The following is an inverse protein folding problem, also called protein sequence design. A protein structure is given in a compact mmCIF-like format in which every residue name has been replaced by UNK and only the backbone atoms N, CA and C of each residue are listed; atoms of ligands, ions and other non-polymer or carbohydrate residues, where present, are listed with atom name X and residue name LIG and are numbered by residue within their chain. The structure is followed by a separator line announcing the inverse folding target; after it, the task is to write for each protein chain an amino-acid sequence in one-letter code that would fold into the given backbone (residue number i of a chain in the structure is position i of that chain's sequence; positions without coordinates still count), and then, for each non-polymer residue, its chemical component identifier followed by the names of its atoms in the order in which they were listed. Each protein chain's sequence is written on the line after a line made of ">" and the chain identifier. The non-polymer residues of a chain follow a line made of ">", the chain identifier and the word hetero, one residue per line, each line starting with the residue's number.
data_IF_447118171944
#
_entry.id   IF_447118171944
#
_cell.length_a   1.000
_cell.length_b   1.000
_cell.length_c   1.000
_cell.angle_alpha   90.00
_cell.angle_beta   90.00
_cell.angle_gamma   90.00
#
_symmetry.space_group_name_H-M   'P 1'
#
loop_
_entity.id
_entity.type
_entity.pdbx_description
1 polymer ?
#
# COMPACT_ATOMS: atom_id res chain seq x y z
N UNK A 1 -24.88 9.14 14.45
CA UNK A 1 -24.24 9.81 13.53
C UNK A 1 -24.84 9.59 11.86
N UNK A 2 -25.31 10.67 11.24
CA UNK A 2 -26.05 10.74 10.08
C UNK A 2 -25.63 9.34 9.22
N UNK A 3 -25.98 8.24 8.42
CA UNK A 3 -25.27 7.06 7.62
C UNK A 3 -26.62 6.78 6.72
N UNK A 4 -26.21 6.04 5.62
CA UNK A 4 -26.66 5.41 4.79
C UNK A 4 -27.04 4.04 5.14
N UNK A 5 -28.24 3.37 4.59
CA UNK A 5 -27.98 1.50 4.60
C UNK A 5 -28.46 1.28 3.05
N UNK A 6 -27.11 0.74 2.69
CA UNK A 6 -27.86 0.17 0.59
C UNK A 6 -27.62 -1.46 0.96
N UNK A 7 -28.84 -1.81 0.55
CA UNK A 7 -29.20 -3.31 0.56
C UNK A 7 -29.23 -3.89 -1.12
N UNK A 8 -28.82 -5.10 -1.19
CA UNK A 8 -29.84 -6.27 -2.22
C UNK A 8 -29.53 -7.62 -1.90
N UNK A 9 -31.05 -7.39 -2.07
CA UNK A 9 -31.73 -9.03 -1.50
C UNK A 9 -31.39 -8.87 0.17
N UNK A 10 -30.91 -9.60 0.54
CA UNK A 10 -30.98 -10.12 2.15
C UNK A 10 -29.56 -9.22 2.72
N UNK A 11 -28.39 -8.77 1.74
CA UNK A 11 -27.31 -8.04 1.96
C UNK A 11 -27.54 -6.48 2.23
N UNK A 12 -26.76 -6.31 3.23
CA UNK A 12 -26.85 -5.10 4.00
C UNK A 12 -25.56 -4.58 4.01
N UNK A 13 -25.25 -3.41 3.31
CA UNK A 13 -24.45 -2.23 4.08
C UNK A 13 -24.02 -0.78 4.49
N UNK A 14 -23.67 -0.59 5.86
CA UNK A 14 -23.96 1.02 6.27
C UNK A 14 -22.65 2.04 5.34
N UNK A 15 -22.75 3.11 5.64
CA UNK A 15 -21.88 4.10 4.86
C UNK A 15 -22.18 5.23 5.77
N UNK A 16 -21.10 5.69 6.52
CA UNK A 16 -21.07 6.76 7.16
C UNK A 16 -21.21 8.03 6.52
N UNK A 17 -21.96 8.92 6.03
CA UNK A 17 -22.18 10.31 5.73
C UNK A 17 -21.34 11.24 5.91
N UNK A 18 -20.69 11.67 6.94
CA UNK A 18 -20.61 12.51 8.34
C UNK A 18 -18.66 11.53 8.74
N UNK A 19 -18.07 11.89 8.03
CA UNK A 19 -16.93 11.56 8.35
C UNK A 19 -15.56 12.73 9.53
N UNK A 20 -15.77 12.28 10.97
CA UNK A 20 -15.16 13.13 12.23
C UNK A 20 -13.59 13.18 11.85
N UNK A 21 -13.01 14.59 11.76
CA UNK A 21 -11.64 14.72 12.13
C UNK A 21 -11.49 15.87 13.35
N UNK A 22 -11.49 14.86 14.33
CA UNK A 22 -11.40 15.72 16.21
C UNK A 22 -10.66 16.82 16.00
N UNK A 23 -9.86 17.66 14.58
CA UNK A 23 -9.08 18.21 14.78
C UNK A 23 -9.11 19.59 13.60
N UNK A 24 -10.43 19.34 12.19
CA UNK A 24 -10.86 19.96 11.67
C UNK A 24 -12.03 20.76 12.12
N UNK A 25 -12.50 21.78 11.91
CA UNK A 25 -13.53 22.22 11.92
C UNK A 25 -14.70 22.01 10.92
N UNK A 26 -16.24 21.84 11.87
CA UNK A 26 -17.20 21.57 11.44
C UNK A 26 -17.54 22.03 9.44
N UNK A 27 -16.92 23.22 9.10
CA UNK A 27 -17.60 23.09 7.73
C UNK A 27 -16.14 22.32 6.90
N UNK A 28 -15.09 22.27 7.40
CA UNK A 28 -14.24 21.28 6.67
C UNK A 28 -14.73 19.58 6.77
N UNK A 29 -14.79 19.46 7.84
CA UNK A 29 -15.42 18.16 8.01
C UNK A 29 -16.44 18.15 6.85
N UNK A 30 -17.73 19.01 6.95
CA UNK A 30 -18.56 18.65 6.09
C UNK A 30 -18.28 18.54 4.54
N UNK A 31 -16.99 19.47 3.84
CA UNK A 31 -16.97 19.44 2.50
C UNK A 31 -15.65 18.31 2.15
N UNK A 32 -15.05 17.83 3.04
CA UNK A 32 -14.34 16.44 3.10
C UNK A 32 -15.38 15.18 3.09
N UNK A 33 -16.61 15.39 3.81
CA UNK A 33 -17.77 14.04 4.05
C UNK A 33 -17.97 14.10 2.34
N UNK A 34 -18.64 15.43 1.59
CA UNK A 34 -18.93 15.75 0.40
C UNK A 34 -18.28 14.99 -0.70
N UNK A 35 -16.97 15.82 -0.71
CA UNK A 35 -16.06 15.60 -1.78
C UNK A 35 -16.03 13.59 -1.50
N UNK A 36 -15.67 12.96 -0.62
CA UNK A 36 -15.74 11.53 -0.09
C UNK A 36 -17.02 10.87 -1.00
N UNK A 37 -17.88 11.48 -0.81
CA UNK A 37 -19.79 10.71 -0.16
C UNK A 37 -19.77 9.77 -1.80
N UNK A 38 -19.07 10.33 -3.24
CA UNK A 38 -19.72 9.22 -4.65
C UNK A 38 -18.49 8.23 -3.68
N UNK A 39 -17.44 8.25 -3.58
CA UNK A 39 -16.61 6.91 -3.40
C UNK A 39 -17.25 6.10 -2.07
N UNK A 40 -17.35 6.62 -1.00
CA UNK A 40 -18.37 5.49 -0.17
C UNK A 40 -19.28 5.28 -0.72
N UNK A 41 -20.04 5.63 -1.35
CA UNK A 41 -21.33 4.87 -1.55
C UNK A 41 -21.24 3.94 -3.01
N UNK A 42 -20.14 3.97 -3.91
CA UNK A 42 -19.90 3.33 -4.83
C UNK A 42 -19.14 1.70 -4.11
N UNK A 43 -18.06 2.52 -2.79
CA UNK A 43 -17.83 1.41 -2.34
C UNK A 43 -18.69 -0.06 -1.52
N UNK A 44 -19.70 0.89 -1.16
CA UNK A 44 -20.66 0.09 -0.58
C UNK A 44 -21.63 -0.60 -1.15
N UNK A 45 -21.86 -0.50 -2.11
CA UNK A 45 -22.67 -0.92 -3.45
C UNK A 45 -21.54 -2.56 -4.35
N UNK A 46 -20.28 -2.33 -4.44
CA UNK A 46 -19.78 -2.79 -5.04
C UNK A 46 -19.35 -3.95 -4.01
N UNK A 47 -19.27 -3.84 -2.74
CA UNK A 47 -19.73 -4.93 -1.31
C UNK A 47 -20.33 -5.72 -1.99
N UNK A 48 -21.59 -5.51 -2.59
CA UNK A 48 -23.14 -5.93 -2.27
C UNK A 48 -22.84 -6.68 -3.41
N UNK A 49 -22.26 -6.58 -4.83
CA UNK A 49 -21.98 -7.08 -5.87
C UNK A 49 -20.93 -8.42 -5.25
N UNK A 50 -21.69 -9.58 -5.56
CA UNK A 50 -20.87 -11.16 -5.74
C UNK A 50 -19.51 -10.67 -7.34
N UNK A 51 -18.02 -10.18 -6.34
CA UNK A 51 -17.03 -10.20 -6.96
C UNK A 51 -16.58 -11.34 -6.66
N UNK A 52 -15.25 -11.88 -7.40
CA UNK A 52 -14.43 -12.67 -7.02
C UNK A 52 -13.51 -12.38 -6.72
N UNK A 53 -12.62 -12.26 -5.76
CA UNK A 53 -12.05 -11.73 -4.71
C UNK A 53 -10.65 -11.67 -5.43
N UNK A 54 -10.28 -10.59 -5.74
CA UNK A 54 -8.39 -11.61 -6.22
C UNK A 54 -7.43 -11.06 -5.13
N UNK A 55 -5.92 -12.07 -5.34
CA UNK A 55 -5.65 -12.40 -4.25
C UNK A 55 -4.29 -11.59 -4.40
N UNK A 56 -4.07 -11.07 -3.25
CA UNK A 56 -2.57 -10.54 -3.27
C UNK A 56 -1.72 -10.94 -1.99
N UNK A 57 -0.66 -10.92 -2.41
CA UNK A 57 0.75 -11.21 -1.21
C UNK A 57 1.31 -10.06 -1.14
N UNK A 58 1.65 -10.30 0.13
CA UNK A 58 2.62 -9.48 0.65
C UNK A 58 3.98 -10.10 1.52
N UNK A 59 5.29 -9.98 1.14
CA UNK A 59 6.48 -10.10 1.39
C UNK A 59 6.55 -9.55 2.90
N UNK A 60 6.62 -10.17 3.47
CA UNK A 60 7.08 -10.01 5.30
C UNK A 60 8.24 -9.96 5.95
N UNK A 61 8.88 -10.51 4.80
CA UNK A 61 10.20 -10.46 5.10
C UNK A 61 11.19 -9.40 4.95
N UNK A 62 10.91 -9.23 3.81
CA UNK A 62 11.63 -7.78 3.19
C UNK A 62 11.52 -6.79 3.54
N UNK A 63 9.72 -6.36 4.33
CA UNK A 63 9.56 -5.23 4.87
C UNK A 63 10.19 -5.18 6.30
N UNK A 64 10.92 -3.68 6.67
CA UNK A 64 10.92 -3.21 8.25
C UNK A 64 9.93 -2.47 8.40
N UNK A 65 9.04 -2.18 7.78
CA UNK A 65 8.22 -1.30 8.18
C UNK A 65 7.04 -2.32 8.81
N UNK A 66 6.93 -1.23 10.89
CA UNK A 66 6.36 -2.10 11.41
C UNK A 66 4.77 -2.52 11.35
N UNK A 67 4.37 -3.33 11.44
CA UNK A 67 3.22 -4.00 11.20
C UNK A 67 1.97 -2.90 11.65
N UNK A 68 1.72 -2.15 12.82
CA UNK A 68 0.83 -0.81 12.90
C UNK A 68 1.17 -0.22 11.90
N UNK A 69 2.14 0.45 11.36
CA UNK A 69 1.98 1.51 10.02
C UNK A 69 1.44 0.76 8.95
N UNK A 70 1.04 -0.28 8.85
CA UNK A 70 0.75 -1.48 7.64
C UNK A 70 -1.20 -1.51 7.71
N UNK A 71 -1.57 -1.73 9.55
CA UNK A 71 -2.60 -1.84 9.18
C UNK A 71 -3.86 -1.42 8.50
N UNK A 72 -4.10 0.10 8.43
CA UNK A 72 -4.74 0.73 7.43
C UNK A 72 -4.48 0.44 6.41
N UNK A 73 -3.44 0.67 5.11
CA UNK A 73 -3.44 -0.29 4.22
C UNK A 73 -3.97 -1.83 3.85
N UNK A 74 -3.69 -2.46 5.27
CA UNK A 74 -4.07 -3.51 5.01
C UNK A 74 -5.84 -3.94 5.30
N UNK A 75 -6.17 -3.24 6.26
CA UNK A 75 -7.82 -2.95 6.00
C UNK A 75 -8.56 -2.37 5.44
N UNK A 76 -7.86 -1.65 4.26
CA UNK A 76 -8.60 -0.79 3.19
C UNK A 76 -8.39 -2.08 2.28
N UNK A 77 -7.51 -2.90 2.25
CA UNK A 77 -7.51 -3.40 0.85
C UNK A 77 -7.91 -5.29 1.38
N UNK A 78 -8.58 -5.72 2.38
CA UNK A 78 -9.16 -6.31 3.06
C UNK A 78 -10.70 -6.20 2.78
N UNK A 79 -10.93 -5.51 2.27
CA UNK A 79 -12.79 -4.79 1.89
C UNK A 79 -13.00 -5.30 1.04
N UNK A 80 -11.47 -5.50 -0.28
CA UNK A 80 -11.91 -5.72 -1.43
C UNK A 80 -11.35 -7.21 -1.93
N UNK A 81 -10.02 -7.25 -1.52
CA UNK A 81 -9.33 -8.68 -2.00
C UNK A 81 -8.80 -9.44 -0.65
N UNK A 82 -8.22 -10.47 -0.81
CA UNK A 82 -7.67 -11.86 -0.40
C UNK A 82 -6.43 -11.43 -0.02
N UNK A 83 -5.97 -10.97 1.27
CA UNK A 83 -4.55 -11.14 1.17
C UNK A 83 -3.95 -12.92 2.03
N UNK A 84 -2.93 -12.54 1.01
CA UNK A 84 -1.84 -13.66 1.96
C UNK A 84 -0.41 -13.04 2.20
N UNK A 85 0.02 -13.38 3.47
CA UNK A 85 2.09 -13.05 3.44
C UNK A 85 2.36 -14.10 3.31
N UNK A 86 3.35 -13.54 2.10
CA UNK A 86 4.79 -14.28 1.41
C UNK A 86 5.59 -14.54 1.88
N UNK A 87 6.16 -15.48 2.05
CA UNK A 87 7.15 -15.99 2.35
C UNK A 87 8.00 -16.41 1.16
N UNK A 88 8.75 -15.86 0.74
CA UNK A 88 9.68 -16.08 -0.64
C UNK A 88 10.64 -17.43 -0.34
N UNK A 89 10.88 -17.49 0.39
CA UNK A 89 12.30 -18.63 0.74
C UNK A 89 11.60 -19.68 0.80
N UNK A 90 10.13 -19.50 1.46
CA UNK A 90 8.54 -21.07 1.53
C UNK A 90 8.63 -21.01 0.70
N UNK A 91 8.08 -20.30 -0.61
CA UNK A 91 7.41 -20.53 -1.80
C UNK A 91 8.01 -20.72 -2.92
N UNK A 92 7.91 -21.65 -3.50
CA UNK A 92 9.01 -21.79 -4.93
C UNK A 92 8.54 -21.78 -6.03
N UNK A 93 7.08 -20.79 -5.82
CA UNK A 93 6.38 -19.92 -6.89
C UNK A 93 5.10 -19.12 -6.45
N UNK A 94 4.91 -18.26 -7.04
CA UNK A 94 3.97 -17.12 -6.75
C UNK A 94 2.72 -17.53 -7.63
N UNK A 95 2.52 -18.33 -8.19
CA UNK A 95 1.12 -18.81 -8.98
C UNK A 95 0.22 -18.67 -7.78
N UNK A 96 -1.00 -18.52 -8.30
CA UNK A 96 -2.47 -18.96 -7.57
C UNK A 96 -2.95 -16.82 -7.17
N UNK A 97 -1.81 -16.20 -7.37
CA UNK A 97 -1.76 -14.83 -6.79
C UNK A 97 -2.44 -13.77 -7.98
N UNK A 98 -2.96 -12.99 -7.83
CA UNK A 98 -3.50 -12.15 -8.87
C UNK A 98 -2.34 -10.60 -8.87
N UNK A 99 -1.91 -10.71 -7.70
CA UNK A 99 -1.07 -9.23 -7.78
C UNK A 99 -0.41 -9.53 -6.50
N UNK A 100 1.42 -9.47 -6.18
CA UNK A 100 2.25 -8.93 -5.29
C UNK A 100 2.16 -7.60 -4.56
N UNK A 101 2.20 -7.59 -3.61
CA UNK A 101 2.88 -6.41 -2.73
C UNK A 101 4.24 -5.84 -1.89
N UNK A 102 4.97 -5.29 -2.74
CA UNK A 102 6.02 -5.19 -2.02
C UNK A 102 6.43 -3.86 -1.02
N UNK A 103 6.34 -3.88 0.07
CA UNK A 103 6.58 -2.40 1.53
C UNK A 103 7.74 -2.14 1.49
N UNK A 104 8.16 -1.31 1.07
CA UNK A 104 9.24 -0.93 1.84
C UNK A 104 10.26 -1.19 2.08
N UNK A 105 11.04 -2.17 0.93
CA UNK A 105 12.44 -3.17 1.62
C UNK A 105 13.40 -2.77 1.87
N UNK A 106 13.99 -3.35 2.92
CA UNK A 106 14.99 -2.86 3.49
C UNK A 106 16.79 -3.79 3.45
N UNK A 107 15.83 -5.05 2.95
CA UNK A 107 17.17 -6.16 2.60
C UNK A 107 17.17 -6.16 1.53
N UNK A 108 18.22 -6.50 0.83
CA UNK A 108 18.49 -7.23 -0.37
C UNK A 108 17.71 -8.57 -0.92
N UNK A 109 16.86 -8.76 -2.53
CA UNK A 109 16.46 -9.88 -2.59
C UNK A 109 17.26 -10.97 -3.33
N UNK A 110 17.30 -12.06 -2.65
CA UNK A 110 18.46 -13.42 -3.49
C UNK A 110 17.72 -13.35 -4.73
N UNK A 111 19.32 -13.82 -5.77
CA UNK A 111 18.32 -14.03 -7.16
C UNK A 111 17.60 -14.56 -7.30
N UNK A 112 17.42 -15.92 -6.34
CA UNK A 112 16.07 -16.66 -7.08
C UNK A 112 14.81 -15.65 -6.74
N UNK A 113 14.62 -15.10 -5.42
CA UNK A 113 13.77 -14.38 -4.84
C UNK A 113 13.30 -13.62 -5.95
N UNK A 114 14.48 -12.84 -6.76
CA UNK A 114 14.25 -11.95 -7.75
C UNK A 114 13.41 -12.17 -8.95
N UNK A 115 14.04 -13.42 -9.13
CA UNK A 115 13.62 -14.40 -10.47
C UNK A 115 11.97 -15.00 -9.78
N UNK A 116 11.59 -15.12 -8.97
CA UNK A 116 10.19 -15.83 -8.65
C UNK A 116 9.06 -14.34 -9.38
N UNK A 117 9.75 -12.99 -8.86
CA UNK A 117 9.26 -11.72 -9.04
C UNK A 117 8.83 -11.47 -10.39
N UNK A 118 10.16 -11.82 -11.16
CA UNK A 118 10.41 -11.66 -12.74
C UNK A 118 9.23 -12.35 -13.25
N UNK A 119 9.22 -13.61 -13.05
CA UNK A 119 8.96 -15.12 -13.70
C UNK A 119 7.12 -14.46 -13.39
N UNK A 120 7.45 -13.89 -12.21
CA UNK A 120 5.31 -13.87 -12.23
C UNK A 120 4.70 -12.11 -12.69
N UNK A 121 5.73 -11.87 -13.09
CA UNK A 121 5.45 -10.58 -13.82
C UNK A 121 5.14 -10.58 -15.32
N UNK A 122 6.20 -11.42 -15.75
CA UNK A 122 6.33 -12.29 -17.48
C UNK A 122 4.84 -13.03 -17.52
N UNK A 123 4.27 -13.87 -16.87
CA UNK A 123 3.34 -14.28 -16.62
C UNK A 123 2.23 -13.39 -16.27
N UNK A 124 1.87 -12.09 -16.16
CA UNK A 124 0.96 -11.26 -16.43
C UNK A 124 0.28 -10.76 -14.82
N UNK A 125 1.13 -11.08 -14.31
CA UNK A 125 0.84 -10.85 -12.59
C UNK A 125 1.79 -9.78 -12.41
N UNK A 126 0.64 -8.92 -11.47
CA UNK A 126 0.48 -7.54 -11.23
C UNK A 126 1.35 -7.26 -9.98
N UNK A 127 2.23 -6.33 -10.23
CA UNK A 127 3.06 -5.81 -8.83
C UNK A 127 2.75 -4.25 -8.48
N UNK A 128 2.73 -3.92 -7.28
CA UNK A 128 2.81 -2.75 -6.66
C UNK A 128 4.54 -2.83 -6.01
N UNK A 129 4.97 -1.60 -5.93
CA UNK A 129 6.20 -1.42 -5.00
C UNK A 129 6.18 -0.19 -4.94
N UNK A 130 6.59 0.01 -2.92
CA UNK A 130 6.32 1.08 -2.20
C UNK A 130 7.88 0.85 -1.70
N UNK A 131 8.52 1.90 -2.08
CA UNK A 131 10.16 1.90 -2.36
C UNK A 131 10.18 2.98 -2.09
N UNK A 132 11.08 2.97 -0.95
CA UNK A 132 12.38 4.05 -0.40
C UNK A 132 13.50 3.94 -1.23
N UNK A 133 14.35 4.86 -1.78
CA UNK A 133 15.23 4.34 -2.69
C UNK A 133 16.41 5.21 -1.75
N UNK A 134 16.26 5.73 -0.70
CA UNK A 134 17.34 6.40 0.59
C UNK A 134 17.22 5.75 1.40
N UNK A 135 18.31 5.66 2.50
CA UNK A 135 18.17 5.55 4.04
C UNK A 135 18.52 6.78 4.28
N UNK A 136 18.04 7.37 5.69
CA UNK A 136 18.21 8.48 6.15
C UNK A 136 18.55 7.94 7.68
N UNK A 137 19.59 8.27 7.80
CA UNK A 137 20.38 8.20 9.46
C UNK A 137 20.62 9.24 10.17
N UNK A 138 20.49 9.22 11.45
CA UNK A 138 20.71 10.58 12.18
C UNK A 138 21.60 10.38 13.16
N UNK A 139 22.59 11.32 12.41
CA UNK A 139 24.22 11.34 13.11
C UNK A 139 23.93 11.71 15.01
N UNK A 140 25.03 11.61 15.46
CA UNK A 140 24.77 11.88 17.06
C UNK A 140 25.24 13.37 17.12
N UNK A 141 26.18 14.46 15.78
CA UNK A 141 26.15 16.20 16.11
C UNK A 141 24.82 16.60 15.23
N UNK A 142 23.30 16.27 15.54
CA UNK A 142 22.44 16.27 14.41
C UNK A 142 22.24 16.23 13.47
N UNK A 143 23.10 16.00 12.43
CA UNK A 143 23.45 15.88 11.08
C UNK A 143 22.61 14.52 10.41
N UNK A 144 22.21 14.89 9.36
CA UNK A 144 21.44 13.53 8.40
C UNK A 144 22.39 13.05 8.01
N UNK A 145 22.81 11.85 7.35
CA UNK A 145 23.27 11.06 6.63
C UNK A 145 22.82 10.29 5.65
N UNK A 146 22.44 10.68 4.41
CA UNK A 146 21.68 10.09 3.19
C UNK A 146 22.61 8.93 2.50
N UNK A 147 22.06 7.92 2.43
CA UNK A 147 22.56 6.87 1.85
C UNK A 147 21.70 6.11 1.06
N UNK A 148 22.23 5.25 -0.14
CA UNK A 148 21.35 4.69 -1.11
C UNK A 148 20.77 3.37 -0.45
N UNK A 149 19.41 3.30 -0.60
CA UNK A 149 19.27 1.69 -0.32
C UNK A 149 19.57 0.34 -1.14
N UNK A 150 20.05 -0.07 -1.07
CA UNK A 150 20.59 -0.92 -1.73
C UNK A 150 19.19 -2.52 -1.75
N UNK A 151 18.68 -2.77 -2.65
CA UNK A 151 17.40 -4.27 -2.16
C UNK A 151 17.66 -5.10 -3.13
N UNK A 152 18.17 -4.76 -4.48
CA UNK A 152 18.42 -5.58 -5.58
C UNK A 152 17.10 -5.25 -6.87
N UNK A 153 16.16 -4.76 -6.15
CA UNK A 153 14.67 -4.17 -7.05
C UNK A 153 15.26 -2.91 -8.12
N UNK A 154 16.51 -2.34 -7.88
CA UNK A 154 16.78 -1.60 -8.93
C UNK A 154 17.02 -1.84 -10.28
N UNK A 155 17.73 -2.93 -10.12
CA UNK A 155 17.86 -4.08 -11.46
C UNK A 155 16.59 -4.55 -11.83
N UNK A 156 15.66 -5.08 -11.12
CA UNK A 156 14.74 -5.89 -11.61
C UNK A 156 13.66 -4.55 -12.32
N UNK A 157 13.17 -3.42 -11.63
CA UNK A 157 12.46 -2.68 -11.65
C UNK A 157 13.40 -1.88 -13.46
N UNK A 158 14.71 -1.54 -13.86
CA UNK A 158 15.50 -1.36 -14.54
C UNK A 158 15.13 -1.82 -15.50
N UNK A 159 14.95 -3.51 -16.00
CA UNK A 159 14.70 -4.24 -16.89
C UNK A 159 13.03 -4.05 -17.30
N UNK A 160 12.15 -3.59 -16.69
CA UNK A 160 10.92 -2.90 -16.61
C UNK A 160 11.18 -1.49 -17.47
N UNK A 161 12.14 -0.92 -17.76
CA UNK A 161 12.72 0.51 -17.80
C UNK A 161 12.05 1.59 -16.93
N UNK A 162 12.07 1.40 -15.51
CA UNK A 162 11.76 2.02 -14.34
C UNK A 162 13.20 2.08 -13.48
N UNK A 163 13.22 3.50 -13.26
CA UNK A 163 14.48 4.07 -12.15
C UNK A 163 14.19 4.74 -11.22
N UNK A 164 14.69 4.04 -10.08
CA UNK A 164 14.73 4.63 -9.05
C UNK A 164 15.86 5.33 -8.41
N UNK A 165 15.63 6.82 -8.73
CA UNK A 165 16.58 7.98 -7.95
C UNK A 165 17.23 7.96 -6.43
N UNK A 166 18.56 7.77 -6.22
CA UNK A 166 18.56 7.43 -4.59
C UNK A 166 18.85 9.50 -4.50
N UNK A 167 17.51 9.82 -4.10
CA UNK A 167 17.50 11.29 -4.03
C UNK A 167 16.29 11.70 -3.38
N UNK A 168 16.72 12.66 -2.67
CA UNK A 168 15.03 13.09 -1.77
C UNK A 168 14.45 14.17 -2.26
N UNK A 169 13.03 13.84 -2.53
CA UNK A 169 12.38 14.97 -3.33
C UNK A 169 11.72 15.81 -2.15
N UNK A 170 11.73 16.83 -2.38
CA UNK A 170 11.24 18.09 -1.68
C UNK A 170 9.61 19.07 -1.93
N UNK A 171 8.72 18.55 -1.64
CA UNK A 171 7.72 18.94 -1.96
C UNK A 171 7.85 20.91 -1.40
N UNK A 172 7.91 22.22 -1.72
CA UNK A 172 7.53 23.03 -1.51
C UNK A 172 6.43 23.69 -0.92
N UNK A 173 5.57 23.56 -1.43
CA UNK A 173 3.74 23.65 -1.43
C UNK A 173 3.14 22.64 0.27
N UNK A 174 3.76 21.54 0.51
CA UNK A 174 3.07 20.19 0.98
C UNK A 174 3.88 19.61 1.64
N UNK A 175 5.33 20.05 2.16
CA UNK A 175 6.13 19.44 2.98
C UNK A 175 5.87 20.44 4.61
N UNK A 176 4.65 20.10 5.04
CA UNK A 176 4.36 20.54 6.55
C UNK A 176 5.01 19.51 7.29
N UNK A 177 5.50 19.73 8.31
CA UNK A 177 6.02 19.37 9.84
C UNK A 177 4.55 18.67 9.91
N UNK A 178 4.45 16.68 9.84
CA UNK A 178 3.16 16.50 10.73
C UNK A 178 3.55 16.48 12.37
N UNK A 179 3.25 17.37 13.19
CA UNK A 179 3.41 16.52 14.56
C UNK A 179 3.08 15.11 15.20
N UNK A 180 3.65 14.62 15.27
CA UNK A 180 3.31 13.19 15.82
C UNK A 180 3.20 13.19 17.23
#
# INVERSE_FOLDING_TARGET
>A
FPGLVISKGALKTGVLLLKGNKLASPEEIINQSIEGLEFEIVQAIQTLLPQERKKIGFFVEYSATPAIAQIDLINSLKRKYDLFPVDLAASPTLDGLDAICVLNPTREFSESDAYKMDQFIVKGGKALFLVDGVKIDTLENQGLAISQRKTGLENILFHYGLRINANLVKDAQLSGMIPL
#
